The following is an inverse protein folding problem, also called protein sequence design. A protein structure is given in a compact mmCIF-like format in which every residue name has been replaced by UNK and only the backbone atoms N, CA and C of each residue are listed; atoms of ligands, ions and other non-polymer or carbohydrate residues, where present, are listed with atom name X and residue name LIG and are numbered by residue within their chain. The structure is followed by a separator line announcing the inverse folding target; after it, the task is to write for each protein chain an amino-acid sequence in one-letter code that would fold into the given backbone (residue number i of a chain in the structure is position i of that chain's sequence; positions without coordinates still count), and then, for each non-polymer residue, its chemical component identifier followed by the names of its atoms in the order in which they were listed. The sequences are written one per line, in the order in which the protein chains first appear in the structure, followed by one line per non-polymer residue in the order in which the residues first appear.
data_IF_257609749775
#
_entry.id   IF_257609749775
#
_cell.length_a   1.000
_cell.length_b   1.000
_cell.length_c   1.000
_cell.angle_alpha   90.00
_cell.angle_beta   90.00
_cell.angle_gamma   90.00
#
_symmetry.space_group_name_H-M   'P 1'
#
loop_
_entity.id
_entity.type
_entity.pdbx_description
1 polymer ?
#
# COMPACT_ATOMS: atom_id res chain seq x y z
N UNK A 1 31.48 -57.58 32.13
CA UNK A 1 32.29 -56.15 32.76
C UNK A 1 32.67 -55.33 31.37
N UNK A 2 31.72 -54.38 31.78
CA UNK A 2 32.07 -52.94 32.24
C UNK A 2 33.46 -52.48 30.92
N UNK A 3 33.10 -51.65 30.21
CA UNK A 3 32.16 -50.08 30.78
C UNK A 3 31.89 -49.36 29.62
N UNK A 4 31.22 -47.80 29.94
CA UNK A 4 30.78 -47.53 28.47
C UNK A 4 32.43 -46.07 28.46
N UNK A 5 31.72 -45.11 27.40
CA UNK A 5 31.45 -43.49 27.95
C UNK A 5 32.20 -43.19 25.94
N UNK A 6 31.32 -42.16 25.63
CA UNK A 6 31.30 -41.44 24.37
C UNK A 6 32.91 -40.29 24.71
N UNK A 7 33.08 -39.60 23.39
CA UNK A 7 33.38 -38.27 23.49
C UNK A 7 33.00 -38.06 21.76
N UNK A 8 31.79 -37.23 21.98
CA UNK A 8 31.60 -36.35 20.90
C UNK A 8 32.33 -34.67 20.98
N UNK A 9 32.83 -34.05 20.26
CA UNK A 9 32.93 -32.86 19.86
C UNK A 9 33.46 -32.45 18.06
N UNK A 10 32.95 -31.94 17.60
CA UNK A 10 31.93 -30.75 17.13
C UNK A 10 31.82 -30.11 15.94
N UNK A 11 30.55 -29.69 15.39
CA UNK A 11 29.85 -29.28 14.67
C UNK A 11 29.76 -27.54 14.59
N UNK A 12 31.32 -27.05 14.07
CA UNK A 12 30.97 -25.62 13.56
C UNK A 12 30.67 -25.79 12.52
N UNK A 13 29.44 -25.01 12.39
CA UNK A 13 28.80 -24.33 11.11
C UNK A 13 28.47 -23.25 11.70
N UNK A 14 28.50 -22.16 11.26
CA UNK A 14 28.07 -20.70 10.97
C UNK A 14 26.38 -20.53 11.44
N UNK A 15 26.00 -19.70 12.39
CA UNK A 15 25.53 -18.41 11.96
C UNK A 15 24.91 -17.98 10.55
N UNK A 16 23.38 -17.78 10.00
CA UNK A 16 22.69 -16.99 8.93
C UNK A 16 21.63 -17.76 9.08
N UNK A 17 20.69 -16.93 9.22
CA UNK A 17 19.41 -16.26 8.18
C UNK A 17 18.36 -15.67 9.25
N UNK A 18 18.31 -14.74 9.61
CA UNK A 18 17.05 -13.97 10.08
C UNK A 18 16.21 -13.52 8.86
N UNK A 19 16.85 -13.81 7.55
CA UNK A 19 16.01 -13.25 6.35
C UNK A 19 14.67 -13.93 5.93
N UNK A 20 14.42 -15.05 6.43
CA UNK A 20 13.24 -15.97 5.65
C UNK A 20 12.28 -15.40 6.94
N UNK A 21 12.34 -14.85 8.24
CA UNK A 21 11.16 -14.23 8.86
C UNK A 21 10.29 -13.13 8.40
N UNK A 22 11.38 -12.34 7.75
CA UNK A 22 11.07 -10.53 7.49
C UNK A 22 10.10 -10.61 5.87
N UNK A 23 10.94 -10.97 5.41
CA UNK A 23 9.79 -11.42 4.19
C UNK A 23 8.85 -12.48 4.11
N UNK A 24 8.16 -12.69 5.09
CA UNK A 24 7.15 -13.50 5.95
C UNK A 24 6.40 -12.99 6.17
N UNK A 25 6.43 -11.89 7.24
CA UNK A 25 5.93 -10.82 7.63
C UNK A 25 5.27 -9.51 7.00
N UNK A 26 5.93 -9.21 6.31
CA UNK A 26 5.53 -8.36 4.61
C UNK A 26 4.80 -9.05 3.80
N UNK A 27 4.52 -10.09 3.44
CA UNK A 27 3.91 -11.06 2.30
C UNK A 27 2.76 -11.21 2.71
N UNK A 28 2.85 -11.21 4.28
CA UNK A 28 1.27 -11.83 4.83
C UNK A 28 0.73 -10.46 5.26
N UNK A 29 1.34 -9.18 5.46
CA UNK A 29 0.40 -7.92 5.40
C UNK A 29 -0.16 -7.43 3.86
N UNK A 30 0.47 -7.34 3.05
CA UNK A 30 0.32 -7.38 1.80
C UNK A 30 -0.41 -8.15 1.49
N UNK A 31 -0.33 -9.26 1.44
CA UNK A 31 -1.58 -10.17 1.06
C UNK A 31 -3.33 -10.00 2.01
N UNK A 32 -2.94 -9.61 3.04
CA UNK A 32 -4.09 -9.48 3.96
C UNK A 32 -4.43 -7.52 3.30
N UNK A 33 -3.91 -6.84 3.35
CA UNK A 33 -4.85 -5.88 2.52
C UNK A 33 -5.19 -5.70 1.36
N UNK A 34 -4.63 -6.68 0.08
CA UNK A 34 -4.97 -7.17 -1.26
C UNK A 34 -6.09 -7.67 -1.10
N UNK A 35 -6.61 -8.67 0.33
CA UNK A 35 -7.97 -9.69 0.46
C UNK A 35 -8.78 -8.41 0.28
N UNK A 36 -8.51 -7.84 1.79
CA UNK A 36 -9.48 -6.77 2.14
C UNK A 36 -9.90 -5.72 1.40
N UNK A 37 -8.84 -5.42 0.45
CA UNK A 37 -8.74 -3.82 -0.23
C UNK A 37 -8.70 -2.72 0.77
N UNK A 38 -8.35 -2.98 1.76
CA UNK A 38 -8.55 -1.88 2.35
C UNK A 38 -7.34 -1.34 3.06
N UNK A 39 -6.55 -0.20 3.02
CA UNK A 39 -5.54 -0.09 3.32
C UNK A 39 -5.25 0.16 5.28
N UNK A 40 -4.37 -0.65 5.73
CA UNK A 40 -3.59 -0.62 6.95
C UNK A 40 -2.95 -0.22 7.48
N UNK A 41 -2.74 -0.30 9.06
CA UNK A 41 -0.76 -0.50 9.59
C UNK A 41 -0.99 -1.45 9.92
N UNK A 42 0.50 -2.24 9.83
CA UNK A 42 0.20 -3.54 9.84
C UNK A 42 1.83 -3.50 10.81
N UNK A 43 2.61 -4.44 11.80
CA UNK A 43 3.58 -4.13 12.32
C UNK A 43 4.50 -5.29 11.56
N UNK A 44 5.52 -4.84 10.92
CA UNK A 44 6.41 -5.65 9.86
C UNK A 44 7.82 -4.93 10.28
N UNK A 45 8.63 -6.14 10.71
CA UNK A 45 10.43 -6.28 11.23
C UNK A 45 10.52 -4.92 12.69
N UNK A 46 9.31 -5.17 13.61
CA UNK A 46 9.35 -4.70 14.59
C UNK A 46 9.07 -2.76 14.94
N UNK A 47 8.34 -2.92 13.34
CA UNK A 47 7.73 -1.35 13.67
C UNK A 47 6.33 -1.09 12.79
N UNK A 48 5.43 -0.03 13.16
CA UNK A 48 4.30 0.12 12.38
C UNK A 48 4.47 0.77 11.35
N UNK A 49 4.16 -0.09 10.68
CA UNK A 49 4.27 0.72 9.04
C UNK A 49 2.82 0.40 7.81
N UNK A 50 2.42 1.71 7.06
CA UNK A 50 1.59 2.05 6.42
C UNK A 50 1.20 0.64 5.28
N UNK A 51 0.76 -0.05 5.11
CA UNK A 51 0.16 -0.85 4.22
C UNK A 51 -1.18 -0.56 3.27
N UNK A 52 -0.59 -0.28 1.99
CA UNK A 52 -1.92 1.06 1.76
C UNK A 52 -2.41 0.08 -0.05
N UNK A 53 -3.50 -0.36 0.22
CA UNK A 53 -4.14 -0.68 -1.48
C UNK A 53 -4.31 0.65 -1.94
N UNK A 54 -3.71 0.34 -3.51
CA UNK A 54 -3.36 1.10 -4.39
C UNK A 54 -4.92 1.31 -5.11
N UNK A 55 -4.85 -0.52 -5.65
CA UNK A 55 -6.57 -0.72 -6.60
C UNK A 55 -6.12 -1.74 -7.33
N UNK A 56 -6.43 -1.83 -8.78
CA UNK A 56 -6.14 -3.46 -9.33
C UNK A 56 -5.36 -2.69 -10.77
N UNK A 57 -4.26 -3.63 -11.08
CA UNK A 57 -3.90 -3.25 -12.76
C UNK A 57 -3.24 -4.50 -13.14
N UNK A 58 -3.90 -5.07 -14.33
CA UNK A 58 -3.83 -5.85 -15.01
C UNK A 58 -4.32 -7.21 -14.57
N UNK A 59 -5.51 -6.88 -14.01
CA UNK A 59 -5.37 -8.09 -13.00
C UNK A 59 -5.38 -8.69 -11.78
N UNK A 60 -4.18 -7.56 -11.18
CA UNK A 60 -3.89 -8.26 -9.90
C UNK A 60 -4.29 -6.87 -9.20
N UNK A 61 -3.94 -7.23 -7.90
CA UNK A 61 -4.00 -6.32 -6.73
C UNK A 61 -2.86 -5.44 -6.90
N UNK A 62 -2.33 -3.93 -6.39
CA UNK A 62 -1.44 -3.22 -6.13
C UNK A 62 -1.51 -3.03 -5.01
N UNK A 63 -0.24 -3.39 -4.15
CA UNK A 63 -0.17 -2.31 -2.75
C UNK A 63 0.96 -2.30 -2.53
N UNK A 64 1.51 -0.93 -1.82
CA UNK A 64 2.05 -0.65 -1.24
C UNK A 64 2.71 -0.23 0.35
N UNK A 65 4.14 -0.68 0.44
CA UNK A 65 4.16 -0.62 1.87
C UNK A 65 5.20 0.72 1.75
N UNK A 66 4.49 1.56 2.94
CA UNK A 66 5.32 2.85 3.46
C UNK A 66 7.13 2.44 4.37
N UNK A 67 7.43 2.83 4.39
CA UNK A 67 9.01 2.42 4.72
C UNK A 67 9.94 4.03 5.45
N UNK A 68 9.14 5.33 5.24
CA UNK A 68 9.52 6.13 5.40
C UNK A 68 8.49 7.32 4.90
N UNK A 69 9.17 8.63 5.27
CA UNK A 69 8.39 9.52 4.99
C UNK A 69 8.05 9.81 3.11
N UNK A 70 8.58 9.27 2.17
CA UNK A 70 8.79 9.14 1.08
C UNK A 70 9.58 7.88 0.47
N UNK A 71 9.88 7.02 1.63
CA UNK A 71 10.07 5.46 0.66
C UNK A 71 8.83 4.70 0.82
N UNK A 72 8.78 4.30 -0.66
CA UNK A 72 7.76 3.12 -1.04
C UNK A 72 8.18 1.85 -1.41
N UNK A 73 7.87 0.79 -1.29
CA UNK A 73 7.67 -0.53 -1.81
C UNK A 73 6.45 -0.96 -2.12
N UNK A 74 6.66 -1.22 -3.31
CA UNK A 74 5.77 -1.53 -3.98
C UNK A 74 5.57 -3.43 -4.88
N UNK A 75 4.31 -3.81 -4.08
CA UNK A 75 4.02 -5.06 -5.08
C UNK A 75 3.03 -5.45 -5.68
N UNK A 76 2.70 -6.37 -6.46
CA UNK A 76 1.72 -6.54 -7.30
C UNK A 76 1.34 -8.28 -6.36
N UNK A 77 -0.22 -8.34 -6.36
CA UNK A 77 -0.41 -9.81 -5.90
C UNK A 77 -1.60 -10.46 -6.37
N UNK A 78 -1.01 -11.56 -7.36
CA UNK A 78 -1.84 -12.10 -8.16
C UNK A 78 -2.28 -13.09 -7.67
N UNK A 79 -3.59 -13.52 -7.38
CA UNK A 79 -4.18 -14.67 -6.76
C UNK A 79 -3.45 -14.74 -5.02
N UNK A 80 -2.84 -15.41 -4.83
CA UNK A 80 -1.95 -15.85 -3.50
C UNK A 80 -0.72 -15.56 -3.59
N UNK A 81 0.15 -15.05 -4.75
CA UNK A 81 1.16 -14.68 -5.36
C UNK A 81 1.71 -13.44 -5.06
N UNK A 82 2.85 -12.96 -4.29
CA UNK A 82 2.81 -11.90 -3.67
C UNK A 82 4.01 -11.38 -4.47
N UNK A 83 4.88 -10.63 -5.33
CA UNK A 83 5.73 -9.95 -5.69
C UNK A 83 5.89 -8.77 -5.98
N UNK A 84 7.07 -8.54 -5.59
CA UNK A 84 7.87 -7.08 -5.19
C UNK A 84 8.05 -6.42 -6.57
N UNK A 85 8.03 -5.04 -6.70
CA UNK A 85 7.98 -4.30 -8.07
C UNK A 85 9.39 -3.32 -7.56
N UNK A 86 10.36 -3.42 -8.22
CA UNK A 86 11.58 -2.61 -8.23
C UNK A 86 11.31 -1.14 -8.92
N UNK A 87 10.69 -0.93 -8.99
CA UNK A 87 10.21 0.30 -9.85
C UNK A 87 10.66 1.76 -8.80
N UNK A 88 10.68 2.90 -9.53
CA UNK A 88 9.94 3.99 -9.17
C UNK A 88 8.96 4.94 -10.16
N UNK A 89 8.16 5.02 -9.25
CA UNK A 89 6.87 6.19 -9.65
C UNK A 89 7.44 7.21 -9.99
N UNK A 90 7.06 7.76 -11.57
CA UNK A 90 7.40 9.30 -11.68
C UNK A 90 6.39 10.30 -11.21
N UNK A 91 7.31 11.37 -10.61
CA UNK A 91 5.82 12.38 -9.70
C UNK A 91 4.94 13.18 -10.52
N UNK A 92 3.69 12.72 -9.73
CA UNK A 92 2.83 13.44 -10.26
C UNK A 92 2.89 14.78 -10.36
N UNK A 93 2.41 16.42 -11.15
CA UNK A 93 2.13 17.29 -11.25
C UNK A 93 1.16 18.05 -11.42
N UNK A 94 0.79 18.96 -10.49
CA UNK A 94 -0.60 19.69 -10.97
C UNK A 94 -0.67 19.97 -12.26
N UNK A 95 -0.27 19.60 -13.25
CA UNK A 95 -0.60 20.22 -14.71
C UNK A 95 -2.12 20.40 -14.66
N UNK A 96 -2.99 21.37 -15.32
CA UNK A 96 -3.73 22.22 -15.68
C UNK A 96 -5.01 20.82 -15.83
N UNK A 97 -4.73 19.95 -16.66
CA UNK A 97 -5.55 18.89 -16.82
C UNK A 97 -5.45 17.77 -15.88
N UNK A 98 -4.75 17.12 -14.73
CA UNK A 98 -4.50 16.76 -13.79
C UNK A 98 -5.21 16.95 -12.43
N UNK A 99 -4.98 18.21 -12.06
CA UNK A 99 -5.90 19.37 -11.43
C UNK A 99 -7.01 19.04 -11.33
N UNK A 100 -7.79 19.30 -12.35
CA UNK A 100 -9.48 18.80 -13.07
C UNK A 100 -9.18 17.98 -12.96
N UNK A 101 -9.27 16.68 -13.14
CA UNK A 101 -9.22 15.48 -13.15
C UNK A 101 -9.35 15.30 -11.29
N UNK A 102 -8.38 15.84 -10.84
CA UNK A 102 -8.29 15.53 -9.21
C UNK A 102 -9.59 16.25 -8.72
N UNK A 103 -9.66 17.23 -8.72
CA UNK A 103 -11.30 17.88 -8.29
C UNK A 103 -12.19 17.46 -8.77
N UNK A 104 -12.74 16.67 -10.04
CA UNK A 104 -13.72 15.94 -10.35
C UNK A 104 -13.96 14.42 -9.75
N UNK A 105 -12.81 13.90 -9.38
CA UNK A 105 -12.44 12.64 -8.48
C UNK A 105 -13.06 12.96 -7.31
N UNK A 106 -12.23 13.31 -6.63
CA UNK A 106 -12.73 13.99 -5.14
C UNK A 106 -14.27 14.18 -4.81
N UNK A 107 -14.87 15.52 -5.85
CA UNK A 107 -16.25 15.73 -5.55
C UNK A 107 -17.23 14.82 -5.72
N UNK A 108 -17.00 13.39 -6.65
CA UNK A 108 -17.55 12.40 -6.71
C UNK A 108 -17.93 12.16 -5.98
N UNK A 109 -16.16 11.32 -5.50
CA UNK A 109 -16.41 10.33 -4.27
C UNK A 109 -17.11 10.89 -2.75
N UNK A 110 -17.04 12.05 -2.52
CA UNK A 110 -17.67 12.49 -1.58
C UNK A 110 -19.28 12.74 -2.23
N UNK A 111 -19.87 12.79 -3.15
CA UNK A 111 -21.04 12.45 -3.57
C UNK A 111 -21.75 10.92 -3.66
N UNK A 112 -20.56 10.36 -4.68
CA UNK A 112 -21.16 8.86 -4.57
C UNK A 112 -20.58 7.66 -3.75
N UNK A 113 -19.73 8.55 -2.74
CA UNK A 113 -18.75 7.07 -1.98
C UNK A 113 -17.41 7.04 -2.19
N UNK A 114 -17.23 6.64 -4.20
CA UNK A 114 -15.38 6.37 -4.69
C UNK A 114 -15.69 6.88 -6.46
N UNK A 115 -14.64 7.03 -6.37
CA UNK A 115 -14.80 7.85 -7.30
C UNK A 115 -13.48 7.42 -8.46
N UNK A 116 -13.02 7.26 -9.74
CA UNK A 116 -11.57 7.12 -10.54
C UNK A 116 -12.14 7.38 -11.52
N UNK A 117 -10.32 8.43 -12.14
CA UNK A 117 -10.23 8.58 -13.59
C UNK A 117 -8.73 8.54 -13.74
N UNK A 118 -8.05 8.31 -15.22
CA UNK A 118 -7.14 8.75 -15.46
C UNK A 118 -6.76 9.53 -16.15
N UNK A 119 -5.88 10.25 -15.74
CA UNK A 119 -5.61 12.37 -16.69
C UNK A 119 -4.66 11.66 -17.74
N UNK A 120 -4.72 12.67 -18.58
CA UNK A 120 -3.97 12.53 -20.25
C UNK A 120 -2.66 11.91 -19.91
N UNK A 121 -1.77 11.83 -18.67
CA UNK A 121 -0.51 11.62 -18.82
C UNK A 121 -0.29 10.16 -18.02
N UNK A 122 -1.63 9.53 -18.04
CA UNK A 122 -1.75 7.91 -17.31
C UNK A 122 -1.63 7.63 -16.12
N UNK A 123 -1.71 8.77 -15.07
CA UNK A 123 -1.72 8.57 -14.12
C UNK A 123 -3.45 8.16 -13.47
N UNK A 124 -3.38 7.23 -12.52
CA UNK A 124 -5.42 7.04 -12.19
C UNK A 124 -4.93 7.55 -10.80
N UNK A 125 -5.94 8.68 -10.79
CA UNK A 125 -6.57 8.99 -9.68
C UNK A 125 -7.81 8.66 -9.05
N UNK A 126 -7.79 7.80 -7.85
CA UNK A 126 -8.74 7.39 -7.49
C UNK A 126 -9.06 8.39 -5.69
N UNK A 127 -10.44 8.29 -5.61
CA UNK A 127 -10.73 8.86 -4.17
C UNK A 127 -11.90 7.94 -3.47
N UNK A 128 -11.74 7.82 -2.20
CA UNK A 128 -12.71 7.14 -1.83
C UNK A 128 -13.21 7.85 -0.36
N UNK A 129 -14.38 7.86 0.15
CA UNK A 129 -14.78 8.33 1.27
C UNK A 129 -14.86 7.14 2.49
N UNK A 130 -14.72 7.76 2.99
CA UNK A 130 -14.08 7.34 4.31
C UNK A 130 -15.11 7.13 5.65
N UNK A 131 -16.17 7.77 5.03
CA UNK A 131 -17.35 7.89 6.43
C UNK A 131 -17.58 9.45 6.24
N UNK A 132 -18.40 9.88 6.88
CA UNK A 132 -18.55 11.47 7.56
C UNK A 132 -18.63 11.48 9.15
N UNK A 133 -17.39 12.20 9.42
CA UNK A 133 -17.29 12.91 11.01
C UNK A 133 -18.65 13.77 11.59
N UNK A 134 -19.05 13.97 10.79
CA UNK A 134 -20.16 15.23 10.72
C UNK A 134 -21.00 15.54 9.83
N UNK A 135 -22.50 16.41 9.95
CA UNK A 135 -22.93 16.19 8.57
C UNK A 135 -22.47 16.99 7.78
N UNK A 136 -21.83 18.02 7.85
CA UNK A 136 -21.08 18.77 6.47
C UNK A 136 -19.77 18.19 5.91
N UNK A 137 -19.08 17.43 6.54
CA UNK A 137 -17.60 17.02 6.42
C UNK A 137 -17.48 15.79 6.01
N UNK A 138 -16.94 15.00 4.70
CA UNK A 138 -16.50 13.69 4.70
C UNK A 138 -15.22 13.47 4.54
N UNK A 139 -14.25 12.54 5.35
CA UNK A 139 -13.25 12.08 5.13
C UNK A 139 -13.18 11.48 3.85
N UNK A 140 -12.21 11.73 2.91
CA UNK A 140 -11.68 10.99 1.81
C UNK A 140 -10.21 11.01 1.53
N UNK A 141 -9.98 9.33 1.30
CA UNK A 141 -8.50 9.22 1.04
C UNK A 141 -8.32 9.45 -0.62
N UNK A 142 -7.15 9.90 -1.04
CA UNK A 142 -6.96 10.25 -2.75
C UNK A 142 -5.89 9.46 -2.43
N UNK A 143 -5.76 8.65 -3.96
CA UNK A 143 -4.27 7.68 -4.51
C UNK A 143 -3.94 8.13 -5.31
N UNK A 144 -3.17 8.49 -6.01
CA UNK A 144 -2.58 8.77 -7.47
C UNK A 144 -1.66 7.47 -7.74
N UNK A 145 -1.66 7.00 -8.55
CA UNK A 145 -0.78 5.77 -9.42
C UNK A 145 -0.51 6.01 -10.92
N UNK A 146 0.27 5.39 -10.80
CA UNK A 146 1.10 5.20 -12.25
C UNK A 146 1.83 3.88 -12.52
N UNK A 147 0.53 3.03 -13.02
CA UNK A 147 1.24 1.63 -13.50
C UNK A 147 0.79 0.94 -12.50
N UNK A 148 0.23 0.99 -11.50
CA UNK A 148 -0.72 0.44 -10.71
C UNK A 148 0.94 0.49 -9.12
N UNK A 149 1.85 1.70 -9.24
CA UNK A 149 2.22 1.93 -8.47
C UNK A 149 2.08 3.41 -7.43
N UNK A 150 2.23 3.14 -6.39
CA UNK A 150 1.74 4.36 -5.47
C UNK A 150 2.82 5.88 -6.43
N UNK A 151 2.23 6.60 -6.47
CA UNK A 151 2.72 8.09 -6.76
C UNK A 151 2.88 9.01 -5.58
N UNK A 152 1.33 9.12 -5.12
CA UNK A 152 0.62 9.67 -3.55
C UNK A 152 -0.16 9.21 -3.08
N UNK A 153 -0.38 9.97 -1.98
CA UNK A 153 -1.68 9.67 -1.30
C UNK A 153 -1.77 10.81 -0.08
N UNK A 154 -2.98 10.90 -0.17
CA UNK A 154 -3.63 12.24 1.04
C UNK A 154 -4.92 11.86 1.01
N UNK A 155 -5.11 12.02 2.53
CA UNK A 155 -6.14 11.84 3.51
C UNK A 155 -6.34 13.22 4.07
N UNK A 156 -7.87 13.33 3.06
CA UNK A 156 -8.18 15.01 3.70
C UNK A 156 -9.77 14.96 4.02
N UNK A 157 -10.43 15.79 5.03
CA UNK A 157 -11.42 16.29 5.37
C UNK A 157 -11.73 17.20 4.62
N UNK A 158 -13.26 16.78 3.43
CA UNK A 158 -13.85 17.78 2.79
C UNK A 158 -15.15 18.36 3.20
N UNK A 159 -15.49 19.40 3.53
CA UNK A 159 -16.44 19.97 3.85
C UNK A 159 -17.02 20.95 3.23
N UNK A 160 -18.88 20.70 2.89
CA UNK A 160 -19.57 21.11 2.07
C UNK A 160 -19.72 22.68 3.48
N UNK A 161 -19.27 23.76 2.62
CA UNK A 161 -19.47 25.16 3.56
C UNK A 161 -20.81 25.17 3.28
N UNK A 162 -21.60 25.35 4.09
CA UNK A 162 -23.22 25.98 4.81
C UNK A 162 -23.41 27.39 3.95
N UNK A 163 -23.64 27.88 2.55
CA UNK A 163 -24.35 28.59 1.86
C UNK A 163 -24.39 29.61 3.07
#
# INVERSE_FOLDING_TARGET
MKGRIALVLGLGLLGLTPTLALATETSNAVEAVAQSRMSTVAHINGRNKSVIYVGQFDGCDSVTVQNGDDHFDHYRVCGHEVKARNTVSPSWTESDGGKAVLKAVVSNAVLYGAASQTDANGYLITARSLGALQPICTNVEVIISYEGDLVDRALKSICSNPR
#
